data_IF_183081445694
#
_entry.id   IF_183081445694
#
_cell.length_a   1.000
_cell.length_b   1.000
_cell.length_c   1.000
_cell.angle_alpha   90.00
_cell.angle_beta   90.00
_cell.angle_gamma   90.00
#
_symmetry.space_group_name_H-M   'P 1'
#
loop_
_entity.id
_entity.type
_entity.pdbx_description
1 polymer ?
#
# COMPACT_ATOMS: atom_id res chain seq x y z
N UNK A 1 21.68 2.87 -39.30
CA UNK A 1 21.40 3.73 -38.66
C UNK A 1 20.31 4.53 -38.10
N UNK A 2 20.63 4.37 -36.67
CA UNK A 2 18.82 4.59 -35.90
C UNK A 2 18.81 6.26 -36.21
N UNK A 3 17.29 6.91 -35.71
CA UNK A 3 17.37 8.11 -35.50
C UNK A 3 18.05 8.51 -34.38
N UNK A 4 18.54 9.70 -34.44
CA UNK A 4 19.17 10.49 -33.14
C UNK A 4 18.13 10.27 -32.01
N UNK A 5 16.82 10.48 -32.47
CA UNK A 5 15.72 10.58 -30.79
C UNK A 5 15.51 9.52 -30.82
N UNK A 6 15.57 8.09 -31.32
CA UNK A 6 15.12 6.99 -31.09
C UNK A 6 16.18 6.27 -30.00
N UNK A 7 17.51 6.83 -30.47
CA UNK A 7 18.68 6.62 -29.77
C UNK A 7 19.28 7.27 -28.36
N UNK A 8 18.61 8.78 -28.51
CA UNK A 8 18.44 9.30 -27.16
C UNK A 8 17.51 8.59 -26.16
N UNK A 9 16.27 7.80 -26.66
CA UNK A 9 15.42 7.92 -25.78
C UNK A 9 15.61 6.75 -25.29
N UNK A 10 15.99 5.29 -26.27
CA UNK A 10 16.21 4.02 -25.59
C UNK A 10 17.66 4.41 -24.10
N UNK A 11 18.36 5.12 -24.90
CA UNK A 11 19.82 5.19 -23.83
C UNK A 11 19.16 5.94 -22.52
N UNK A 12 18.39 7.05 -22.37
CA UNK A 12 17.60 7.46 -21.35
C UNK A 12 16.84 6.17 -20.20
N UNK A 13 16.40 5.59 -21.20
CA UNK A 13 15.43 4.47 -20.50
C UNK A 13 16.09 3.23 -19.93
N UNK A 14 17.63 2.90 -20.68
CA UNK A 14 18.31 2.09 -19.91
C UNK A 14 19.36 2.65 -18.94
N UNK A 15 19.47 3.81 -18.97
CA UNK A 15 19.86 4.81 -17.49
C UNK A 15 18.51 4.78 -16.23
N UNK A 16 17.71 4.64 -16.90
CA UNK A 16 16.53 4.80 -15.58
C UNK A 16 16.79 3.85 -14.89
N UNK A 17 16.84 2.39 -15.91
CA UNK A 17 16.40 1.15 -15.46
C UNK A 17 17.96 0.02 -14.99
N UNK A 18 18.98 1.13 -14.88
CA UNK A 18 20.19 0.44 -14.51
C UNK A 18 20.79 -0.23 -15.31
N UNK A 19 20.25 -0.03 -16.46
CA UNK A 19 20.97 -1.12 -17.16
C UNK A 19 21.12 -2.62 -17.37
N UNK A 20 20.52 -3.34 -16.49
CA UNK A 20 20.24 -4.22 -16.38
C UNK A 20 18.76 -4.91 -16.72
N UNK A 21 18.08 -4.58 -17.57
CA UNK A 21 16.84 -4.69 -18.19
C UNK A 21 16.80 -5.37 -19.86
N UNK A 22 16.25 -6.03 -20.43
CA UNK A 22 16.49 -6.61 -21.23
C UNK A 22 15.35 -5.65 -22.76
N UNK A 23 16.32 -6.11 -23.65
CA UNK A 23 16.37 -4.72 -25.11
C UNK A 23 14.64 -5.01 -25.14
N UNK A 24 13.83 -5.81 -24.76
CA UNK A 24 12.37 -5.62 -24.99
C UNK A 24 11.64 -4.61 -24.22
N UNK A 25 12.32 -5.08 -22.77
CA UNK A 25 11.54 -3.87 -21.75
C UNK A 25 11.72 -2.30 -22.19
N UNK A 26 13.52 -1.96 -22.60
CA UNK A 26 13.89 -0.79 -23.04
C UNK A 26 12.85 -0.37 -24.07
N UNK A 27 13.19 -0.93 -25.21
CA UNK A 27 11.88 -0.79 -26.13
C UNK A 27 10.37 -0.42 -25.71
N UNK A 28 9.86 -0.67 -24.33
CA UNK A 28 8.72 -0.54 -24.32
C UNK A 28 8.21 0.42 -23.56
N UNK A 29 9.31 0.76 -22.77
CA UNK A 29 9.38 2.00 -22.04
C UNK A 29 10.14 3.40 -22.48
N UNK A 30 10.78 3.24 -23.76
CA UNK A 30 11.53 3.89 -25.22
C UNK A 30 10.48 4.26 -25.87
N UNK A 31 8.93 3.47 -25.68
CA UNK A 31 8.36 3.74 -27.04
C UNK A 31 8.30 3.65 -27.99
N UNK A 32 9.54 2.31 -28.42
CA UNK A 32 10.43 2.19 -29.89
C UNK A 32 9.63 1.10 -30.38
N UNK A 33 9.15 0.88 -31.72
CA UNK A 33 8.36 -0.25 -31.98
C UNK A 33 10.16 -1.00 -32.47
N UNK A 34 10.16 -2.67 -32.80
CA UNK A 34 10.98 -3.50 -32.73
C UNK A 34 12.08 -2.96 -33.80
N UNK A 35 11.80 -2.52 -34.78
CA UNK A 35 12.91 -2.46 -35.40
C UNK A 35 13.66 -0.98 -35.57
N UNK A 36 12.48 0.00 -34.72
CA UNK A 36 13.29 1.00 -33.71
C UNK A 36 14.48 0.88 -33.02
N UNK A 37 14.13 -0.25 -32.37
CA UNK A 37 14.77 -0.44 -31.57
C UNK A 37 15.60 -1.10 -31.43
N UNK A 38 15.76 -1.98 -32.62
CA UNK A 38 17.04 -2.56 -32.67
C UNK A 38 18.09 -1.83 -33.61
N UNK A 39 17.43 -0.82 -34.39
CA UNK A 39 18.51 -0.10 -35.07
C UNK A 39 18.70 1.13 -33.97
N UNK A 40 18.32 1.19 -33.03
CA UNK A 40 19.02 2.28 -31.65
C UNK A 40 19.88 1.31 -31.06
N UNK A 41 19.37 0.13 -30.27
CA UNK A 41 20.48 -0.86 -29.91
C UNK A 41 21.68 -0.76 -30.84
N UNK A 42 21.40 -0.93 -31.67
CA UNK A 42 23.10 -1.33 -32.72
C UNK A 42 23.71 0.02 -32.89
N UNK A 43 23.03 1.01 -33.00
CA UNK A 43 23.85 2.82 -32.86
C UNK A 43 24.10 2.47 -31.52
N UNK A 44 23.78 2.19 -30.35
CA UNK A 44 24.50 2.56 -29.05
C UNK A 44 25.68 1.84 -29.31
N UNK A 45 25.38 0.11 -29.42
CA UNK A 45 26.60 -0.76 -29.93
C UNK A 45 27.53 -0.55 -30.04
N UNK A 46 27.83 0.72 -31.45
CA UNK A 46 29.16 1.28 -32.74
C UNK A 46 29.27 2.12 -31.65
N UNK A 47 28.53 2.61 -30.59
CA UNK A 47 28.93 3.64 -29.66
C UNK A 47 29.73 3.32 -28.54
N UNK A 48 29.71 1.70 -27.87
CA UNK A 48 30.23 1.04 -26.90
C UNK A 48 29.24 1.10 -26.12
N UNK A 49 28.21 0.97 -25.96
CA UNK A 49 26.86 0.64 -25.37
C UNK A 49 26.99 -1.20 -25.44
N UNK A 50 26.67 -1.53 -24.36
CA UNK A 50 26.27 -3.18 -24.08
C UNK A 50 25.29 -3.51 -23.28
N UNK A 51 24.16 -3.69 -23.35
CA UNK A 51 23.11 -3.90 -22.26
C UNK A 51 23.61 -4.70 -21.23
N UNK A 52 24.86 -5.85 -21.86
CA UNK A 52 25.36 -7.14 -21.30
C UNK A 52 26.82 -6.65 -20.23
N UNK A 53 27.01 -5.91 -20.20
CA UNK A 53 28.41 -5.15 -20.13
C UNK A 53 29.07 -3.57 -19.31
N UNK A 54 28.82 -3.62 -18.18
CA UNK A 54 28.58 -2.55 -17.46
C UNK A 54 30.05 -2.10 -17.44
N UNK A 55 30.57 -1.88 -18.98
CA UNK A 55 32.09 -0.90 -19.27
C UNK A 55 31.45 -0.07 -20.59
N UNK A 56 32.30 0.85 -20.39
CA UNK A 56 32.75 2.04 -19.04
C UNK A 56 31.38 2.90 -18.38
N UNK A 57 32.20 2.86 -17.22
CA UNK A 57 30.74 3.62 -16.20
C UNK A 57 31.04 4.97 -16.44
N UNK A 58 32.00 5.80 -17.29
CA UNK A 58 31.55 6.84 -17.44
C UNK A 58 31.10 7.34 -18.60
N UNK A 59 30.46 6.59 -19.47
CA UNK A 59 30.33 6.93 -20.99
C UNK A 59 28.53 6.68 -19.90
N UNK A 60 28.62 5.48 -18.90
CA UNK A 60 26.62 5.70 -18.46
C UNK A 60 26.47 7.06 -17.57
N UNK A 61 27.40 7.43 -16.73
CA UNK A 61 27.19 8.74 -15.94
C UNK A 61 27.13 9.70 -17.37
N UNK A 62 27.59 9.79 -17.92
CA UNK A 62 27.27 11.11 -18.82
C UNK A 62 26.39 11.02 -19.82
N UNK A 63 25.46 9.36 -20.21
CA UNK A 63 24.77 9.43 -20.56
C UNK A 63 23.55 9.73 -19.68
N UNK A 64 23.31 8.82 -18.50
CA UNK A 64 22.55 9.23 -17.04
C UNK A 64 22.28 10.54 -16.82
N UNK A 65 23.39 11.41 -17.09
CA UNK A 65 23.48 12.75 -16.59
C UNK A 65 22.71 13.94 -17.97
N UNK A 66 22.99 13.23 -19.11
CA UNK A 66 21.98 13.91 -20.30
C UNK A 66 21.07 13.76 -20.34
N UNK A 67 20.39 11.98 -20.23
CA UNK A 67 19.41 11.58 -19.26
C UNK A 67 17.98 12.72 -18.94
N UNK A 68 19.10 12.51 -17.12
CA UNK A 68 18.14 13.30 -16.40
C UNK A 68 18.38 14.88 -16.69
N UNK A 69 18.81 15.24 -17.19
CA UNK A 69 18.84 17.11 -17.85
C UNK A 69 18.05 17.31 -18.92
N UNK A 70 17.66 16.25 -19.57
CA UNK A 70 16.93 16.47 -20.85
C UNK A 70 15.87 16.10 -20.81
N UNK A 71 15.06 15.58 -19.32
CA UNK A 71 13.90 15.07 -19.33
C UNK A 71 13.24 15.89 -18.46
N UNK A 72 11.67 16.47 -18.62
CA UNK A 72 11.52 17.35 -17.94
C UNK A 72 10.55 16.82 -16.82
N UNK A 73 10.27 17.13 -15.67
CA UNK A 73 9.96 16.72 -14.28
C UNK A 73 8.67 15.66 -14.70
N UNK A 74 7.49 16.04 -15.02
CA UNK A 74 6.28 15.53 -15.56
C UNK A 74 6.65 14.24 -16.47
N UNK A 75 7.91 14.09 -17.62
CA UNK A 75 8.06 13.05 -18.17
C UNK A 75 8.94 12.09 -17.40
N UNK A 76 9.58 12.55 -16.36
CA UNK A 76 10.14 11.47 -15.46
C UNK A 76 9.56 10.97 -14.44
N UNK A 77 8.13 11.57 -13.97
CA UNK A 77 7.13 10.80 -13.10
C UNK A 77 6.53 9.86 -14.33
N UNK A 78 6.41 9.89 -15.04
CA UNK A 78 5.75 9.08 -16.47
C UNK A 78 6.27 8.17 -16.47
N UNK A 79 7.88 7.91 -16.81
CA UNK A 79 8.81 7.10 -16.57
C UNK A 79 9.06 6.46 -15.90
N UNK A 80 9.16 6.73 -14.72
CA UNK A 80 9.39 5.73 -13.01
C UNK A 80 8.03 4.97 -13.05
N UNK A 81 6.82 5.84 -13.51
CA UNK A 81 5.42 4.77 -13.00
C UNK A 81 5.55 3.81 -14.54
N UNK A 82 6.00 4.01 -15.24
CA UNK A 82 6.17 3.16 -16.62
C UNK A 82 6.55 1.90 -16.08
N UNK A 83 8.28 2.15 -15.82
CA UNK A 83 9.36 1.91 -15.64
C UNK A 83 8.85 0.58 -14.05
N UNK A 84 8.41 0.69 -13.29
CA UNK A 84 7.73 0.05 -12.13
C UNK A 84 6.62 -1.26 -12.68
N UNK A 85 5.73 -0.64 -13.30
CA UNK A 85 4.45 -1.38 -14.55
C UNK A 85 5.14 -2.84 -14.91
N UNK A 86 6.01 -2.00 -15.83
CA UNK A 86 6.62 -2.85 -16.72
C UNK A 86 8.03 -4.16 -16.49
N UNK A 87 8.09 -3.30 -15.22
CA UNK A 87 8.83 -4.34 -14.12
C UNK A 87 8.47 -5.34 -13.23
N UNK A 88 7.01 -4.50 -12.74
CA UNK A 88 6.16 -5.61 -11.90
C UNK A 88 5.69 -7.05 -12.69
N UNK A 89 5.56 -6.41 -14.15
CA UNK A 89 4.48 -7.77 -15.17
C UNK A 89 5.77 -8.60 -15.65
N UNK A 90 6.93 -7.90 -15.93
CA UNK A 90 8.19 -8.70 -15.82
C UNK A 90 8.42 -9.61 -14.88
N UNK A 91 8.11 -9.78 -13.63
CA UNK A 91 8.01 -10.30 -12.19
C UNK A 91 9.52 -10.10 -12.02
N UNK A 92 9.80 -9.10 -12.37
CA UNK A 92 11.62 -8.40 -11.48
C UNK A 92 11.61 -8.14 -9.98
N UNK A 93 12.61 -8.67 -9.51
CA UNK A 93 12.67 -8.15 -7.93
C UNK A 93 11.63 -7.17 -7.46
N UNK A 94 10.81 -7.46 -6.35
CA UNK A 94 10.11 -6.29 -5.63
C UNK A 94 10.95 -5.60 -5.26
N UNK A 95 12.20 -5.33 -4.83
CA UNK A 95 13.08 -3.79 -4.76
C UNK A 95 13.58 -3.43 -5.64
N UNK A 96 13.28 -3.69 -6.62
CA UNK A 96 13.36 -2.83 -8.20
C UNK A 96 12.59 -1.94 -8.64
N UNK A 97 11.25 -3.04 -8.28
CA UNK A 97 9.91 -1.77 -8.26
C UNK A 97 9.47 -0.92 -7.52
N UNK A 98 9.77 -0.99 -6.54
CA UNK A 98 9.61 -0.26 -5.20
C UNK A 98 10.19 0.85 -5.42
N UNK A 99 11.45 0.88 -5.85
CA UNK A 99 12.67 1.57 -6.07
C UNK A 99 11.97 3.10 -6.92
N UNK A 100 11.49 2.23 -7.92
CA UNK A 100 10.76 3.01 -9.29
C UNK A 100 9.33 3.67 -8.54
N UNK A 101 8.72 3.34 -8.08
CA UNK A 101 7.26 3.42 -7.10
C UNK A 101 7.80 4.85 -6.38
N UNK A 102 8.35 4.98 -5.59
CA UNK A 102 9.20 6.12 -4.78
C UNK A 102 9.37 6.92 -5.08
N UNK A 103 9.85 7.40 -6.43
CA UNK A 103 10.07 8.36 -7.39
C UNK A 103 8.49 8.75 -7.91
N UNK A 104 7.71 8.40 -7.49
CA UNK A 104 6.56 8.48 -8.22
C UNK A 104 5.81 9.21 -6.96
N UNK A 105 5.18 10.35 -7.02
CA UNK A 105 4.79 11.26 -5.68
C UNK A 105 3.14 10.53 -5.65
N UNK A 106 2.05 11.04 -4.04
CA UNK A 106 1.29 10.59 -3.95
C UNK A 106 0.49 11.01 -4.79
N UNK A 107 -0.89 10.52 -5.30
CA UNK A 107 -2.05 11.01 -6.56
C UNK A 107 -1.30 10.68 -7.55
N UNK A 108 -0.16 10.70 -8.22
CA UNK A 108 -0.13 10.26 -9.41
C UNK A 108 0.06 9.00 -10.29
N UNK A 109 -0.16 8.15 -9.49
CA UNK A 109 -0.91 6.72 -9.77
C UNK A 109 -1.64 5.75 -8.58
N UNK A 110 -3.17 6.23 -9.65
CA UNK A 110 -3.87 4.81 -8.72
C UNK A 110 -3.77 3.96 -8.25
N UNK A 111 -2.74 3.25 -9.34
CA UNK A 111 -2.41 1.68 -8.76
C UNK A 111 -1.13 1.49 -7.90
N UNK A 112 -0.37 2.65 -7.27
CA UNK A 112 0.86 2.39 -6.65
C UNK A 112 0.77 1.91 -5.68
N UNK A 113 -0.52 2.42 -4.87
CA UNK A 113 -0.64 1.29 -3.28
C UNK A 113 -1.25 -0.20 -3.41
N UNK A 114 -1.28 -0.61 -4.08
CA UNK A 114 -1.97 -2.20 -4.82
C UNK A 114 -0.56 -2.76 -4.71
N UNK A 115 0.19 -2.14 -5.35
CA UNK A 115 1.38 -2.75 -6.29
C UNK A 115 2.71 -2.70 -4.90
N UNK A 116 2.78 -1.70 -3.79
CA UNK A 116 3.49 -1.65 -2.97
C UNK A 116 3.33 -2.40 -1.85
N UNK A 117 1.90 -2.87 -2.03
CA UNK A 117 1.28 -3.66 -1.19
C UNK A 117 1.84 -5.23 -1.39
N UNK A 118 1.55 -5.69 -2.67
CA UNK A 118 2.23 -6.45 -3.28
C UNK A 118 3.48 -6.77 -2.97
N UNK A 119 4.24 -5.56 -3.19
CA UNK A 119 5.36 -5.89 -3.38
C UNK A 119 6.60 -5.99 -2.00
N UNK A 120 5.73 -5.64 -1.01
CA UNK A 120 5.77 -5.18 0.51
C UNK A 120 5.60 -7.01 1.02
N UNK A 121 4.76 -7.65 0.48
CA UNK A 121 4.87 -9.22 1.07
C UNK A 121 6.24 -9.92 0.85
N UNK A 122 6.56 -9.74 -0.63
CA UNK A 122 7.41 -10.12 -1.14
C UNK A 122 8.87 -10.09 -0.50
N UNK A 123 8.70 -8.79 -0.15
CA UNK A 123 9.98 -8.16 0.32
C UNK A 123 10.27 -8.78 1.98
N UNK A 124 9.04 -8.77 2.79
CA UNK A 124 8.68 -8.82 3.81
C UNK A 124 9.42 -10.19 4.05
N UNK A 125 8.91 -11.46 2.83
CA UNK A 125 9.25 -12.80 2.89
C UNK A 125 10.56 -13.07 2.55
N UNK A 126 11.56 -12.33 2.31
CA UNK A 126 12.94 -11.90 1.63
C UNK A 126 13.32 -11.83 2.65
N UNK A 127 13.06 -10.87 3.70
CA UNK A 127 14.05 -10.39 4.60
C UNK A 127 14.69 -9.00 4.42
N UNK A 128 13.48 -8.37 3.64
CA UNK A 128 13.68 -6.64 3.73
C UNK A 128 12.67 -5.85 4.72
N UNK A 129 12.36 -6.06 5.43
CA UNK A 129 11.47 -5.45 6.42
C UNK A 129 11.58 -4.15 6.09
N UNK A 130 13.21 -3.46 6.04
CA UNK A 130 13.17 -2.10 6.26
C UNK A 130 12.57 -1.15 4.45
N UNK A 131 12.50 -2.15 3.55
CA UNK A 131 11.96 -1.34 2.27
C UNK A 131 10.51 -2.08 2.34
N UNK A 132 10.25 -3.10 2.49
CA UNK A 132 8.58 -3.35 2.93
C UNK A 132 7.65 -2.46 3.90
N UNK A 133 8.59 -1.74 4.83
CA UNK A 133 7.57 -0.91 5.58
C UNK A 133 7.65 0.48 5.20
N UNK A 134 8.95 0.77 4.28
CA UNK A 134 8.93 1.96 3.70
C UNK A 134 7.88 2.04 2.46
N UNK A 135 7.65 1.00 1.70
CA UNK A 135 6.55 0.95 0.82
C UNK A 135 5.53 1.05 1.39
N UNK A 136 4.95 0.25 2.04
CA UNK A 136 3.77 0.53 3.12
C UNK A 136 3.61 2.04 3.74
N UNK A 137 4.55 2.26 3.93
CA UNK A 137 4.32 3.85 4.72
C UNK A 137 3.85 4.72 3.36
N UNK A 138 4.59 4.66 2.20
CA UNK A 138 3.94 5.33 1.25
C UNK A 138 2.90 5.00 0.88
N UNK A 139 2.48 3.71 0.51
CA UNK A 139 1.13 3.38 0.19
C UNK A 139 -0.36 4.39 0.90
N UNK A 140 0.60 4.16 2.40
CA UNK A 140 -0.62 5.33 3.19
C UNK A 140 -0.99 6.34 2.68
N UNK A 141 0.05 7.04 2.11
CA UNK A 141 -0.55 8.22 1.39
C UNK A 141 -1.52 8.77 0.31
N UNK A 142 -1.95 7.03 -0.65
CA UNK A 142 -2.56 7.47 -1.34
C UNK A 142 -4.11 7.61 -0.47
N UNK A 143 -4.55 7.49 0.28
CA UNK A 143 -5.69 7.19 0.89
C UNK A 143 -5.88 7.99 2.12
N UNK A 144 -6.99 8.23 2.49
CA UNK A 144 -7.53 9.56 3.01
C UNK A 144 -7.82 8.49 4.50
N UNK A 145 -7.85 9.43 6.06
CA UNK A 145 -7.46 8.53 7.26
C UNK A 145 -8.87 7.84 7.45
N UNK A 146 -9.74 8.05 7.15
CA UNK A 146 -11.15 7.08 7.05
C UNK A 146 -11.00 6.21 6.07
N UNK A 147 -10.02 5.84 4.84
CA UNK A 147 -10.50 4.29 4.09
C UNK A 147 -10.64 3.55 4.91
N UNK A 148 -11.12 2.12 4.53
CA UNK A 148 -11.03 1.14 4.44
C UNK A 148 -9.94 0.05 4.54
N UNK A 149 -9.43 0.94 2.92
CA UNK A 149 -8.07 0.65 2.47
C UNK A 149 -6.77 0.80 2.90
N UNK A 150 -7.10 1.91 3.80
CA UNK A 150 -5.89 2.45 4.92
C UNK A 150 -5.78 1.74 6.02
N UNK A 151 -6.85 0.87 6.27
CA UNK A 151 -7.14 -0.22 7.53
C UNK A 151 -6.59 -1.43 7.02
N UNK A 152 -6.30 -1.96 5.80
CA UNK A 152 -5.79 -3.13 5.16
C UNK A 152 -4.28 -2.61 5.06
N UNK A 153 -3.73 -1.60 5.04
CA UNK A 153 -2.16 -1.18 4.60
C UNK A 153 -1.47 -0.83 6.52
N UNK A 154 -2.44 -0.61 6.92
CA UNK A 154 -2.03 -0.54 8.64
C UNK A 154 -1.85 -2.01 9.32
N UNK A 155 -2.54 -2.49 8.69
CA UNK A 155 -2.65 -4.31 9.06
C UNK A 155 -1.47 -4.70 8.58
N UNK A 156 -0.75 -4.70 7.22
CA UNK A 156 0.28 -5.32 6.97
C UNK A 156 1.03 -4.48 6.81
N UNK A 157 1.27 -3.28 7.91
CA UNK A 157 2.48 -2.84 8.69
C UNK A 157 2.52 -3.42 10.10
N UNK A 158 1.64 -3.34 10.73
CA UNK A 158 2.21 -3.85 12.13
C UNK A 158 2.26 -5.58 11.88
N UNK A 159 1.67 -6.23 10.70
CA UNK A 159 2.58 -7.51 10.46
C UNK A 159 4.30 -7.20 10.15
N UNK A 160 4.70 -6.19 9.34
CA UNK A 160 6.27 -6.01 9.25
C UNK A 160 6.84 -6.04 10.15
N UNK A 161 6.58 -4.85 11.10
CA UNK A 161 7.05 -4.08 12.11
C UNK A 161 6.91 -5.51 13.53
N UNK A 162 6.52 -6.43 13.59
CA UNK A 162 6.11 -7.24 14.99
C UNK A 162 7.31 -7.12 15.96
N UNK A 163 8.39 -7.53 14.76
CA UNK A 163 9.64 -8.18 15.49
C UNK A 163 10.51 -6.68 15.91
N UNK A 164 10.80 -5.83 14.88
CA UNK A 164 11.71 -4.94 14.83
C UNK A 164 11.28 -3.82 15.24
N UNK A 165 9.91 -3.30 15.58
CA UNK A 165 9.69 -2.11 16.09
C UNK A 165 7.97 -2.30 17.02
N UNK A 166 8.20 -3.24 17.97
CA UNK A 166 6.66 -3.07 18.58
C UNK A 166 5.60 -2.16 18.97
N UNK A 167 6.34 -1.22 19.06
CA UNK A 167 5.80 0.13 19.16
C UNK A 167 4.85 0.82 18.17
N UNK A 168 5.88 1.15 17.28
CA UNK A 168 5.00 0.79 15.94
C UNK A 168 3.72 0.37 15.26
N UNK A 169 3.78 -0.84 15.77
CA UNK A 169 3.24 -2.11 15.49
C UNK A 169 1.58 -2.32 16.26
N UNK A 170 1.60 -1.78 17.54
CA UNK A 170 1.02 -1.19 18.04
C UNK A 170 0.26 0.21 18.11
N UNK A 171 0.53 0.86 17.86
CA UNK A 171 -0.27 2.29 16.84
C UNK A 171 -0.60 2.44 15.44
N UNK A 172 0.09 1.00 14.76
CA UNK A 172 -0.77 0.66 13.72
C UNK A 172 -2.33 -0.55 13.14
N UNK A 173 -2.10 -0.80 14.36
CA UNK A 173 -2.83 -2.21 15.25
C UNK A 173 -4.11 -0.85 15.50
N UNK A 174 -3.64 -0.20 16.60
CA UNK A 174 -4.94 0.62 17.15
C UNK A 174 -5.35 1.56 15.90
N UNK A 175 -4.81 2.30 15.04
CA UNK A 175 -5.05 2.95 13.58
C UNK A 175 -6.25 1.96 13.22
N UNK A 176 -5.64 0.74 12.80
CA UNK A 176 -6.42 -0.37 11.60
C UNK A 176 -7.92 -0.46 12.31
N UNK A 177 -7.77 -0.91 13.43
CA UNK A 177 -8.99 -1.64 13.98
C UNK A 177 -10.11 -0.71 13.73
N UNK A 178 -10.81 0.99 13.97
CA UNK A 178 -12.16 1.15 13.45
C UNK A 178 -12.29 1.44 12.11
N UNK A 179 -11.11 0.94 10.99
CA UNK A 179 -11.22 0.68 9.58
C UNK A 179 -11.52 -0.48 9.01
N UNK A 180 -11.56 -1.35 9.71
CA UNK A 180 -11.53 -2.56 9.67
C UNK A 180 -13.45 -2.83 9.82
N UNK A 181 -14.17 -3.59 8.67
CA UNK A 181 -15.46 -3.85 8.89
C UNK A 181 -16.23 -4.56 9.80
N UNK A 182 -15.33 -5.90 9.37
CA UNK A 182 -15.76 -7.09 9.98
C UNK A 182 -15.04 -7.19 11.53
N UNK A 183 -15.44 -8.25 12.10
CA UNK A 183 -15.03 -8.82 13.00
C UNK A 183 -13.72 -9.90 13.02
N UNK A 184 -13.90 -10.21 11.78
CA UNK A 184 -12.75 -11.39 11.43
C UNK A 184 -11.64 -10.76 11.47
N UNK A 185 -11.84 -9.81 10.40
CA UNK A 185 -10.53 -9.03 9.77
C UNK A 185 -10.11 -8.02 11.24
N UNK A 186 -10.69 -7.46 12.36
CA UNK A 186 -10.56 -7.22 13.60
C UNK A 186 -10.05 -8.37 14.40
N UNK A 187 -10.16 -9.31 15.20
CA UNK A 187 -9.69 -10.00 14.94
C UNK A 187 -8.36 -10.75 14.68
N UNK A 188 -7.99 -10.92 13.21
CA UNK A 188 -6.67 -10.91 12.28
C UNK A 188 -6.27 -10.22 12.81
N UNK A 189 -6.34 -8.45 13.22
CA UNK A 189 -5.14 -7.94 13.05
C UNK A 189 -4.47 -7.83 14.57
N UNK A 190 -5.68 -7.99 15.65
CA UNK A 190 -5.40 -8.41 17.06
C UNK A 190 -4.51 -9.47 17.29
N UNK A 191 -4.48 -10.84 16.47
CA UNK A 191 -3.72 -11.67 16.70
C UNK A 191 -2.57 -11.83 16.50
N UNK A 192 -2.39 -10.06 15.55
CA UNK A 192 -0.79 -10.17 15.77
C UNK A 192 -0.08 -9.77 16.23
N UNK A 193 -1.03 -8.84 17.42
CA UNK A 193 0.01 -8.39 18.64
C UNK A 193 0.51 -9.64 19.21
N UNK A 194 1.62 -9.93 20.10
CA UNK A 194 2.41 -10.77 20.87
C UNK A 194 1.81 -10.57 21.73
N UNK A 195 1.51 -12.06 22.74
CA UNK A 195 0.77 -12.57 23.92
C UNK A 195 1.37 -12.35 24.71
N UNK A 196 2.89 -11.66 25.19
CA UNK A 196 3.62 -11.53 25.75
C UNK A 196 3.09 -10.02 26.32
N UNK A 197 2.79 -9.45 25.50
CA UNK A 197 2.37 -7.77 25.51
C UNK A 197 0.88 -8.11 26.08
N UNK A 198 0.17 -8.30 26.04
CA UNK A 198 -1.06 -8.32 26.69
C UNK A 198 -1.13 -9.01 27.86
N UNK A 199 0.43 -10.51 28.49
CA UNK A 199 0.32 -10.52 29.69
C UNK A 199 1.36 -9.78 30.79
N UNK A 200 2.20 -9.04 30.08
CA UNK A 200 2.70 -7.66 30.31
C UNK A 200 2.14 -6.36 30.55
N UNK A 201 1.27 -6.32 30.40
CA UNK A 201 0.18 -4.80 30.20
C UNK A 201 0.33 -5.54 32.03
N UNK A 202 0.70 -3.62 32.65
CA UNK A 202 0.07 -3.58 34.48
C UNK A 202 -1.37 -3.68 34.68
N UNK A 203 -1.79 -4.79 35.55
CA UNK A 203 -2.85 -5.44 36.43
C UNK A 203 -3.77 -3.34 36.32
N UNK A 204 -2.91 -2.31 35.96
CA UNK A 204 -3.18 -0.92 36.54
C UNK A 204 -4.65 -0.82 34.91
N UNK A 205 -4.64 -1.37 33.80
CA UNK A 205 -6.35 -1.36 32.93
C UNK A 205 -7.42 -1.73 33.50
N UNK A 206 -7.88 -1.97 34.39
CA UNK A 206 -8.97 -2.22 35.16
C UNK A 206 -9.40 -0.92 35.71
N UNK A 207 -9.03 -0.31 36.50
CA UNK A 207 -9.15 1.35 36.80
C UNK A 207 -9.03 2.29 35.43
N UNK A 208 -8.65 2.34 34.23
CA UNK A 208 -8.76 2.83 33.36
C UNK A 208 -9.94 2.17 32.24
N UNK A 209 -10.44 0.88 32.37
CA UNK A 209 -12.10 0.80 31.31
C UNK A 209 -13.19 0.59 32.14
N UNK A 210 -13.14 1.41 33.30
CA UNK A 210 -14.34 1.88 34.06
C UNK A 210 -14.47 3.27 34.16
N UNK A 211 -15.50 4.42 33.50
CA UNK A 211 -16.58 3.97 33.23
C UNK A 211 -16.97 3.71 31.78
N UNK A 212 -16.61 2.67 30.81
CA UNK A 212 -17.71 2.90 29.47
C UNK A 212 -18.86 1.94 29.74
N UNK A 213 -19.37 1.17 30.96
CA UNK A 213 -19.94 0.52 31.10
C UNK A 213 -21.31 0.88 31.63
N UNK A 214 -20.98 1.99 32.61
CA UNK A 214 -22.24 2.78 32.61
C UNK A 214 -23.11 3.44 31.93
N UNK A 215 -23.47 3.21 30.91
CA UNK A 215 -24.12 4.33 30.17
C UNK A 215 -25.21 2.93 29.29
N UNK A 216 -25.29 1.68 29.62
CA UNK A 216 -25.96 0.95 29.11
C UNK A 216 -27.46 0.69 30.21
N UNK A 217 -28.09 1.57 30.22
CA UNK A 217 -29.82 0.72 31.14
C UNK A 217 -29.96 -0.09 30.72
N UNK A 218 -30.13 -1.37 31.28
CA UNK A 218 -30.82 -2.82 31.10
C UNK A 218 -32.06 -2.32 31.41
N UNK A 219 -32.71 -2.04 30.62
CA UNK A 219 -34.01 -1.78 29.98
C UNK A 219 -34.36 -2.95 29.78
N UNK A 220 -34.84 -4.00 30.64
CA UNK A 220 -35.44 -5.27 31.65
C UNK A 220 -36.94 -5.24 30.80
N UNK A 221 -37.44 -6.10 30.05
CA UNK A 221 -38.55 -6.16 29.40
C UNK A 221 -39.63 -6.62 30.61
N UNK A 222 -40.98 -5.53 30.92
CA UNK A 222 -41.79 -6.18 32.04
C UNK A 222 -42.40 -7.54 31.79
N UNK A 223 -42.09 -8.11 33.10
CA UNK A 223 -42.70 -9.61 32.75
C UNK A 223 -44.60 -8.97 33.38
N UNK A 224 -45.11 -9.62 32.46
CA UNK A 224 -46.68 -9.51 32.48
C UNK A 224 -46.84 -11.09 33.30
N UNK A 225 -46.80 -10.84 34.32
CA UNK A 225 -47.01 -11.61 35.74
C UNK A 225 -48.30 -11.18 35.92
N UNK A 226 -49.38 -12.34 35.61
CA UNK A 226 -50.53 -12.53 35.28
C UNK A 226 -51.29 -12.08 36.76
N UNK A 227 -52.28 -11.77 37.48
CA UNK A 227 -52.98 -11.31 38.38
C UNK A 227 -54.79 -11.52 38.37
N UNK A 228 -55.27 -12.87 38.37
CA UNK A 228 -56.86 -13.13 37.99
C UNK A 228 -57.34 -12.51 39.61
N UNK A 229 -58.13 -11.98 39.85
CA UNK A 229 -59.30 -12.20 40.87
C UNK A 229 -59.94 -10.92 41.53
N UNK A 230 -61.16 -10.72 40.94
CA UNK A 230 -62.38 -10.31 41.98
C UNK A 230 -62.94 -8.98 42.04
N UNK A 231 -64.06 -7.94 42.07
CA UNK A 231 -64.39 -7.11 42.81
C UNK A 231 -64.84 -6.46 41.58
N UNK A 232 -66.13 -6.51 41.08
CA UNK A 232 -67.57 -5.85 41.25
C UNK A 232 -67.22 -4.59 41.54
N UNK A 233 -68.56 -4.16 40.88
CA UNK A 233 -69.52 -2.66 40.60
C UNK A 233 -69.83 -2.13 39.45
N UNK A 234 -70.64 -2.32 38.48
CA UNK A 234 -70.84 -1.03 38.12
C UNK A 234 -72.02 -0.13 38.43
N UNK A 235 -72.14 1.48 38.50
CA UNK A 235 -73.22 1.47 37.52
C UNK A 235 -73.44 2.57 36.38
N UNK A 236 -73.53 2.44 35.06
CA UNK A 236 -74.58 3.72 34.49
C UNK A 236 -74.24 4.49 34.26
N UNK A 237 -74.38 4.95 32.51
CA UNK A 237 -74.94 6.38 31.78
C UNK A 237 -74.51 6.49 30.44
N UNK A 238 -75.06 5.86 29.43
CA UNK A 238 -76.00 6.59 29.02
C UNK A 238 -75.81 7.74 28.16
N UNK A 239 -75.59 8.22 26.91
CA UNK A 239 -75.27 9.32 25.77
C UNK A 239 -75.47 8.88 24.47
N UNK A 240 -76.24 8.95 23.71
CA UNK A 240 -76.69 9.32 21.80
C UNK A 240 -75.73 10.34 21.48
N UNK A 241 -74.82 10.12 20.41
CA UNK A 241 -76.05 10.45 19.56
C UNK A 241 -75.06 9.81 17.92
N UNK A 242 -76.14 9.84 17.02
CA UNK A 242 -75.69 9.49 15.36
C UNK A 242 -75.02 10.86 14.80
#
# INVERSE_FOLDING_TARGET
TGHPDSVGRLAACAALLGGRAQTHVLARLAELDPGEADRAAGALASLGWAADRWTPPVLWDCVREAAEEGVGLTDRVRLHRRAAELLYVAGEPAERVVRHVMEVGPGDWTGAAELLRDTACELWRLGDDALAVRGLRRALREFPPDSPRRGDLLTALADVEREADTSAMLRHVGQALPLLGTVEERAAVVSCVPLTLFLSAPHAVPELLEPAGAGHERRMPAAAGTGVGAGEQAPAAAGKGA
#
